data_IF_974857298815
#
_entry.id   IF_974857298815
#
_cell.length_a   1.000
_cell.length_b   1.000
_cell.length_c   1.000
_cell.angle_alpha   90.00
_cell.angle_beta   90.00
_cell.angle_gamma   90.00
#
_symmetry.space_group_name_H-M   'P 1'
#
loop_
_entity.id
_entity.type
_entity.pdbx_description
1 polymer ?
#
# COMPACT_ATOMS: atom_id res chain seq x y z
N UNK A 1 -8.00 -1.82 -4.61
CA UNK A 1 -6.97 -0.78 -5.10
C UNK A 1 -6.04 -1.49 -5.47
N UNK A 2 -5.92 -1.95 -6.79
CA UNK A 2 -4.51 -2.53 -7.10
C UNK A 2 -3.36 -1.64 -8.25
N UNK A 3 -2.10 -1.32 -7.64
CA UNK A 3 -0.67 -1.53 -8.64
C UNK A 3 -0.70 0.44 -8.65
N UNK A 4 -2.18 0.83 -8.05
CA UNK A 4 -2.18 2.20 -8.24
C UNK A 4 -1.12 3.16 -8.28
N UNK A 5 0.21 2.75 -7.70
CA UNK A 5 1.49 3.47 -7.36
C UNK A 5 2.48 2.75 -8.20
N UNK A 6 2.37 1.55 -8.38
CA UNK A 6 3.06 0.97 -9.30
C UNK A 6 4.30 1.12 -9.98
N UNK A 7 5.30 1.75 -9.59
CA UNK A 7 6.67 2.23 -10.06
C UNK A 7 6.77 3.52 -10.55
N UNK A 8 5.80 4.28 -8.88
CA UNK A 8 5.86 5.70 -9.10
C UNK A 8 7.18 5.67 -8.26
N UNK A 9 8.44 6.20 -9.39
CA UNK A 9 9.54 5.71 -8.36
C UNK A 9 9.73 6.95 -7.07
N UNK A 10 9.21 8.33 -7.97
CA UNK A 10 9.53 9.46 -7.09
C UNK A 10 8.33 9.87 -6.18
N UNK A 11 7.02 9.17 -6.24
CA UNK A 11 5.83 9.50 -5.79
C UNK A 11 5.83 9.73 -3.82
N UNK A 12 6.21 10.77 -3.70
CA UNK A 12 6.23 11.15 -1.87
C UNK A 12 5.04 12.12 -1.17
N UNK A 13 3.72 12.11 -2.13
CA UNK A 13 2.73 13.03 -1.59
C UNK A 13 2.01 12.26 -0.68
N UNK A 14 1.55 12.96 0.36
CA UNK A 14 0.73 12.95 1.02
C UNK A 14 -0.87 12.35 0.97
N UNK A 15 -1.42 11.31 1.34
CA UNK A 15 -2.38 10.56 1.17
C UNK A 15 -3.29 10.08 2.11
N UNK A 16 -3.03 10.54 3.37
CA UNK A 16 -3.79 10.44 4.36
C UNK A 16 -5.01 10.85 4.62
N UNK A 17 -5.48 11.12 3.63
CA UNK A 17 -6.85 12.07 3.44
C UNK A 17 -7.75 10.72 2.68
N UNK A 18 -7.15 9.67 2.00
CA UNK A 18 -8.01 9.02 1.34
C UNK A 18 -8.86 7.84 2.65
N UNK A 19 -9.93 7.88 2.28
CA UNK A 19 -10.86 6.79 2.51
C UNK A 19 -10.72 5.22 2.23
N UNK A 20 -10.11 4.59 2.94
CA UNK A 20 -9.97 2.97 2.80
C UNK A 20 -10.77 2.31 3.09
N UNK A 21 -11.54 2.62 4.03
CA UNK A 21 -12.14 1.71 4.61
C UNK A 21 -13.36 0.54 4.45
N UNK A 22 -13.67 0.89 3.10
CA UNK A 22 -14.22 0.18 1.57
C UNK A 22 -13.16 -0.59 1.06
N UNK A 23 -12.05 -0.74 0.98
CA UNK A 23 -10.97 -1.42 -0.07
C UNK A 23 -11.32 -2.90 0.50
N UNK A 24 -10.68 -3.63 -0.19
CA UNK A 24 -11.14 -4.98 -0.11
C UNK A 24 -9.86 -5.23 -0.64
N UNK A 25 -9.10 -4.73 -1.63
CA UNK A 25 -7.70 -5.38 -2.13
C UNK A 25 -6.61 -4.20 -2.26
N UNK A 26 -5.90 -4.28 -2.01
CA UNK A 26 -4.42 -3.22 -1.60
C UNK A 26 -3.36 -3.73 -2.33
N UNK A 27 -3.20 -4.73 -3.41
CA UNK A 27 -2.19 -5.74 -4.07
C UNK A 27 -1.45 -4.21 -4.80
N UNK A 28 0.16 -4.52 -4.53
CA UNK A 28 0.93 -3.45 -4.89
C UNK A 28 0.70 -2.38 -5.52
N UNK A 29 0.59 -1.66 -4.13
CA UNK A 29 -0.07 -0.30 -4.39
C UNK A 29 1.18 0.72 -4.98
N UNK A 30 2.06 0.21 -3.72
CA UNK A 30 3.42 1.17 -3.65
C UNK A 30 4.46 0.25 -3.95
N UNK A 31 4.15 -0.97 -4.97
CA UNK A 31 5.35 -1.40 -5.35
C UNK A 31 6.41 -0.77 -6.15
N UNK A 32 7.32 -0.68 -5.99
CA UNK A 32 8.40 0.04 -6.83
C UNK A 32 8.40 1.45 -6.91
N UNK A 33 7.14 1.95 -5.26
CA UNK A 33 7.26 3.42 -4.76
C UNK A 33 8.86 3.92 -4.15
N UNK A 34 9.90 3.81 -4.87
CA UNK A 34 11.28 3.68 -4.00
C UNK A 34 11.13 4.91 -3.18
N UNK A 35 10.71 6.27 -3.53
CA UNK A 35 10.99 7.45 -2.60
C UNK A 35 9.66 7.61 -1.77
N UNK A 36 8.78 6.61 -1.19
CA UNK A 36 7.16 7.11 -0.65
C UNK A 36 7.72 6.47 0.72
N UNK A 37 7.23 7.56 1.13
CA UNK A 37 7.72 7.62 2.70
C UNK A 37 6.66 8.39 3.80
N UNK A 38 5.62 8.24 3.50
CA UNK A 38 4.81 9.13 4.49
C UNK A 38 3.87 7.88 5.15
N UNK A 39 3.33 8.78 6.34
CA UNK A 39 2.58 7.87 7.52
C UNK A 39 1.16 7.30 6.52
N UNK A 40 0.99 5.92 6.94
CA UNK A 40 -0.22 5.10 6.46
C UNK A 40 -0.74 4.48 8.08
N UNK A 41 -0.67 5.37 8.92
CA UNK A 41 -1.30 4.76 10.40
C UNK A 41 -2.99 4.90 10.20
N UNK A 42 -3.33 5.73 9.55
CA UNK A 42 -4.92 6.68 8.85
C UNK A 42 -5.48 5.33 8.04
N UNK A 43 -4.69 4.40 7.38
CA UNK A 43 -5.09 3.44 6.57
C UNK A 43 -5.91 2.43 7.17
N UNK A 44 -7.40 2.31 7.03
CA UNK A 44 -8.54 1.53 7.68
C UNK A 44 -7.90 -0.33 6.47
N UNK A 45 -7.32 -1.12 6.85
CA UNK A 45 -7.16 -2.26 6.36
C UNK A 45 -8.03 -3.48 6.50
N UNK A 46 -8.90 -3.29 7.58
CA UNK A 46 -9.75 -4.31 8.46
C UNK A 46 -10.68 -4.95 7.45
N UNK A 47 -10.84 -4.61 5.92
CA UNK A 47 -11.78 -5.43 5.33
C UNK A 47 -10.68 -5.90 4.11
N UNK A 48 -9.35 -6.00 4.01
CA UNK A 48 -8.47 -6.33 2.91
C UNK A 48 -8.44 -7.51 3.28
N UNK A 49 -8.74 -8.37 2.18
CA UNK A 49 -8.61 -9.80 1.87
C UNK A 49 -7.36 -9.95 1.10
N UNK A 50 -6.67 -10.84 1.42
CA UNK A 50 -5.76 -11.39 0.38
C UNK A 50 -5.94 -12.61 -0.39
N UNK A 51 -6.44 -11.96 -1.61
CA UNK A 51 -7.09 -12.69 -2.96
C UNK A 51 -6.02 -12.72 -3.92
N UNK A 52 -4.88 -12.77 -3.68
CA UNK A 52 -3.78 -13.21 -4.72
C UNK A 52 -2.96 -14.39 -3.98
N UNK A 53 -2.83 -15.51 -4.32
CA UNK A 53 -2.17 -16.75 -3.52
C UNK A 53 -0.69 -16.40 -3.75
N UNK A 54 0.06 -15.33 -3.96
CA UNK A 54 1.04 -15.29 -4.06
C UNK A 54 1.83 -14.61 -3.03
N UNK A 55 2.48 -15.54 -1.83
CA UNK A 55 3.67 -14.72 -0.53
C UNK A 55 4.34 -13.53 -1.49
N UNK A 56 3.65 -12.68 -1.46
CA UNK A 56 4.29 -11.16 -1.80
C UNK A 56 4.22 -10.59 -0.17
N UNK A 57 5.43 -10.18 0.59
CA UNK A 57 5.95 -9.95 1.60
C UNK A 57 5.54 -9.19 2.38
N UNK A 58 3.80 -8.42 2.27
CA UNK A 58 3.47 -7.48 2.42
C UNK A 58 1.97 -7.72 2.90
N UNK A 59 1.92 -8.67 4.01
CA UNK A 59 0.51 -9.23 4.81
C UNK A 59 1.01 -8.00 5.66
N UNK A 60 1.22 -6.65 5.57
CA UNK A 60 1.41 -5.55 6.56
C UNK A 60 2.37 -5.60 7.96
N UNK A 61 3.59 -5.07 8.22
CA UNK A 61 3.47 -4.54 8.94
C UNK A 61 4.18 -3.07 9.37
N UNK A 62 3.67 -2.20 8.54
CA UNK A 62 4.31 -0.62 7.93
C UNK A 62 4.51 -0.39 6.80
N UNK A 63 4.05 -0.90 5.13
CA UNK A 63 4.76 -0.47 4.53
C UNK A 63 6.14 0.04 3.99
N UNK A 64 7.13 -0.62 4.38
CA UNK A 64 8.19 -0.02 3.79
C UNK A 64 8.95 -1.73 3.92
N UNK A 65 9.88 -2.19 2.74
CA UNK A 65 10.82 -2.90 3.04
C UNK A 65 11.75 -2.46 3.02
N UNK A 66 12.94 -2.13 3.99
CA UNK A 66 13.56 -1.34 4.24
C UNK A 66 14.74 -2.53 2.90
N UNK A 67 15.74 -1.19 1.75
CA UNK A 67 16.56 -1.79 1.50
C UNK A 67 17.62 -2.38 2.59
#
# INVERSE_FOLDING_TARGET
>A
MSSMFLHAYSFNQPIDNWDTSSVTDMFAVFDGAKSFNQDLSKWNTSKVVNKHNQNIGFVNPNWKSEH
#
